data_IF_588322842859
#
_entry.id   IF_588322842859
#
_cell.length_a   1.000
_cell.length_b   1.000
_cell.length_c   1.000
_cell.angle_alpha   90.00
_cell.angle_beta   90.00
_cell.angle_gamma   90.00
#
_symmetry.space_group_name_H-M   'P 1'
#
loop_
_entity.id
_entity.type
_entity.pdbx_description
1 polymer ?
#
# COMPACT_ATOMS: atom_id res chain seq x y z
N UNK A 1 1.89 -20.95 -29.25
CA UNK A 1 1.97 -19.29 -29.37
C UNK A 1 1.30 -18.64 -28.75
N UNK A 2 1.79 -18.64 -27.24
CA UNK A 2 1.64 -17.63 -26.08
C UNK A 2 1.90 -16.33 -26.38
N UNK A 3 0.89 -15.58 -26.92
CA UNK A 3 0.91 -14.22 -27.02
C UNK A 3 1.35 -13.30 -25.56
N UNK A 4 2.12 -12.62 -25.75
CA UNK A 4 2.64 -12.00 -24.91
C UNK A 4 1.67 -11.04 -24.20
N UNK A 5 1.14 -11.83 -22.82
CA UNK A 5 0.05 -11.60 -21.95
C UNK A 5 0.45 -10.25 -21.22
N UNK A 6 -0.04 -9.10 -21.38
CA UNK A 6 1.10 -8.02 -20.80
C UNK A 6 1.05 -8.04 -18.65
N UNK A 7 2.44 -8.64 -18.74
CA UNK A 7 2.69 -7.94 -17.69
C UNK A 7 2.44 -7.01 -16.76
N UNK A 8 1.94 -6.77 -15.34
CA UNK A 8 2.08 -5.68 -15.53
C UNK A 8 3.13 -5.65 -14.06
N UNK A 9 3.75 -4.43 -13.70
CA UNK A 9 4.71 -4.55 -12.56
C UNK A 9 4.10 -4.04 -11.40
N UNK A 10 4.43 -4.63 -10.74
CA UNK A 10 3.62 -3.75 -8.87
C UNK A 10 4.85 -4.09 -7.87
N UNK A 11 4.83 -3.03 -7.07
CA UNK A 11 5.85 -2.75 -5.88
C UNK A 11 4.95 -2.16 -5.06
N UNK A 12 6.25 -2.80 -3.53
CA UNK A 12 5.43 -1.89 -2.49
C UNK A 12 7.04 -1.71 -1.63
N UNK A 13 7.04 -0.20 -1.80
CA UNK A 13 8.34 0.71 -1.31
C UNK A 13 8.04 1.48 -0.24
N UNK A 14 8.97 0.60 0.87
CA UNK A 14 8.84 1.00 2.08
C UNK A 14 10.48 1.53 2.17
N UNK A 15 10.24 2.10 3.59
CA UNK A 15 12.06 3.39 4.31
C UNK A 15 13.02 1.85 3.50
N UNK A 16 12.98 0.65 4.03
CA UNK A 16 13.89 0.60 4.28
C UNK A 16 14.25 -1.10 3.36
N UNK A 17 13.13 -1.80 2.67
CA UNK A 17 12.98 -2.39 1.21
C UNK A 17 11.97 -1.86 0.49
N UNK A 18 12.26 -2.19 -0.82
CA UNK A 18 11.70 -1.95 -2.83
C UNK A 18 11.46 -3.74 -2.55
N UNK A 19 10.02 -4.01 -2.69
CA UNK A 19 9.74 -4.85 -3.38
C UNK A 19 9.22 -4.94 -4.41
N UNK A 20 9.24 -5.87 -5.38
CA UNK A 20 8.76 -5.66 -7.09
C UNK A 20 8.81 -7.08 -6.92
N UNK A 21 7.62 -7.23 -8.09
CA UNK A 21 7.46 -8.37 -8.68
C UNK A 21 6.60 -8.19 -10.01
N UNK A 22 6.02 -8.89 -11.04
CA UNK A 22 5.26 -9.65 -12.44
C UNK A 22 4.01 -9.70 -11.68
N UNK A 23 3.08 -9.21 -12.05
CA UNK A 23 1.34 -9.34 -12.28
C UNK A 23 1.00 -10.04 -13.37
N UNK A 24 0.75 -11.35 -13.98
CA UNK A 24 -0.03 -11.96 -15.06
C UNK A 24 -1.38 -11.32 -14.60
N UNK A 25 -2.52 -10.70 -15.69
CA UNK A 25 -3.31 -10.20 -15.19
C UNK A 25 -4.42 -10.78 -16.38
N UNK A 26 -3.78 -11.61 -16.89
CA UNK A 26 -4.70 -12.51 -17.73
C UNK A 26 -5.85 -13.25 -17.36
N UNK A 27 -5.85 -13.71 -15.63
CA UNK A 27 -6.55 -14.57 -15.21
C UNK A 27 -7.95 -13.86 -14.63
N UNK A 28 -8.89 -14.05 -14.09
CA UNK A 28 -10.09 -13.36 -12.79
C UNK A 28 -9.27 -12.52 -11.55
N UNK A 29 -7.99 -13.11 -10.83
CA UNK A 29 -6.78 -12.64 -10.13
C UNK A 29 -5.86 -12.58 -10.53
N UNK A 30 -5.01 -11.36 -10.58
CA UNK A 30 -3.96 -10.90 -10.45
C UNK A 30 -2.42 -12.44 -10.10
N UNK A 31 -1.76 -13.06 -10.99
CA UNK A 31 -0.88 -13.82 -10.31
C UNK A 31 0.82 -13.06 -10.28
N UNK A 32 0.96 -13.32 -8.84
CA UNK A 32 2.39 -12.76 -8.66
C UNK A 32 3.43 -13.81 -9.13
N UNK A 33 4.64 -13.51 -10.10
CA UNK A 33 5.61 -14.05 -10.07
C UNK A 33 6.98 -13.12 -9.88
N UNK A 34 8.30 -13.65 -10.07
CA UNK A 34 9.28 -12.89 -10.05
C UNK A 34 9.52 -12.10 -8.87
N UNK A 35 9.11 -12.31 -7.97
CA UNK A 35 8.76 -11.45 -6.30
C UNK A 35 10.55 -11.28 -6.06
N UNK A 36 10.47 -10.14 -5.84
CA UNK A 36 12.15 -10.11 -5.31
C UNK A 36 11.82 -8.34 -4.54
N UNK A 37 13.05 -8.90 -3.06
CA UNK A 37 13.01 -7.44 -2.02
C UNK A 37 14.45 -7.03 -2.32
N UNK A 38 14.39 -5.86 -2.30
CA UNK A 38 15.46 -5.64 -2.94
C UNK A 38 16.23 -4.41 -1.67
N UNK A 39 17.10 -4.01 -0.93
CA UNK A 39 17.49 -3.27 -0.17
C UNK A 39 17.36 -1.64 -0.79
N UNK A 40 16.74 -1.11 -0.03
CA UNK A 40 16.33 0.58 -1.05
C UNK A 40 17.67 0.85 -0.67
N UNK A 41 18.73 0.72 0.34
CA UNK A 41 19.87 1.72 0.48
C UNK A 41 20.58 1.51 -0.94
N UNK A 42 21.03 0.38 -1.66
CA UNK A 42 21.47 0.27 -2.69
C UNK A 42 21.31 0.84 -3.92
N UNK A 43 20.67 1.75 -3.72
CA UNK A 43 19.97 2.47 -4.78
C UNK A 43 19.88 4.34 -4.96
N UNK A 44 19.80 5.20 -5.59
CA UNK A 44 19.94 5.81 -5.55
C UNK A 44 18.53 6.78 -5.33
N UNK A 45 17.75 6.11 -6.41
CA UNK A 45 16.25 6.42 -6.68
C UNK A 45 15.35 5.17 -6.82
N UNK A 46 14.28 5.41 -6.81
CA UNK A 46 13.06 4.70 -7.06
C UNK A 46 13.27 3.77 -8.81
N UNK A 47 13.34 5.01 -9.29
CA UNK A 47 13.93 4.19 -10.79
C UNK A 47 14.64 3.69 -10.67
N UNK A 48 16.20 3.74 -10.75
CA UNK A 48 17.00 2.95 -10.60
C UNK A 48 16.84 1.34 -10.13
N UNK A 49 16.02 1.58 -8.79
CA UNK A 49 15.42 0.19 -8.20
C UNK A 49 14.77 -0.54 -9.15
N UNK A 50 13.90 0.06 -9.67
CA UNK A 50 12.95 -0.45 -11.35
C UNK A 50 13.62 -1.29 -12.19
N UNK A 51 14.55 -0.80 -12.76
CA UNK A 51 15.44 -0.70 -13.72
C UNK A 51 16.40 -1.33 -13.64
N UNK A 52 16.96 -2.17 -12.08
CA UNK A 52 17.86 -2.92 -11.77
C UNK A 52 16.77 -4.46 -11.75
N UNK A 53 15.63 -3.93 -11.21
CA UNK A 53 14.71 -5.05 -11.22
C UNK A 53 14.34 -6.01 -12.48
N UNK A 54 13.78 -4.80 -13.22
CA UNK A 54 13.52 -4.80 -14.72
C UNK A 54 14.22 -5.56 -15.48
N UNK A 55 15.91 -5.54 -15.34
CA UNK A 55 16.51 -5.94 -16.13
C UNK A 55 16.88 -7.17 -15.78
N UNK A 56 17.16 -7.61 -14.53
CA UNK A 56 17.48 -9.02 -13.88
C UNK A 56 16.11 -10.28 -14.53
N UNK A 57 14.83 -9.61 -14.45
CA UNK A 57 13.23 -10.41 -15.06
C UNK A 57 13.60 -10.41 -16.70
N UNK A 58 14.31 -9.62 -17.64
CA UNK A 58 14.03 -9.44 -18.86
C UNK A 58 12.80 -9.10 -19.68
N UNK A 59 12.31 -8.40 -18.93
CA UNK A 59 10.62 -8.19 -19.29
C UNK A 59 10.84 -6.33 -19.14
N UNK A 60 9.48 -6.32 -19.87
CA UNK A 60 9.22 -4.71 -20.25
C UNK A 60 7.53 -4.50 -19.95
N UNK A 61 6.78 -4.20 -19.13
CA UNK A 61 5.73 -4.29 -18.46
C UNK A 61 5.31 -2.72 -19.20
N UNK A 62 4.35 -2.87 -19.72
CA UNK A 62 3.70 -1.16 -20.59
C UNK A 62 2.61 -0.88 -19.27
N UNK A 63 2.61 -1.54 -17.67
CA UNK A 63 1.85 -0.71 -16.93
C UNK A 63 2.62 -1.15 -15.93
N UNK A 64 2.42 -0.27 -14.40
CA UNK A 64 2.74 -0.70 -12.66
C UNK A 64 2.03 0.11 -12.37
N UNK A 65 1.75 -0.55 -10.76
CA UNK A 65 1.09 -0.05 -9.88
C UNK A 65 2.50 -0.48 -8.49
N UNK A 66 2.34 1.10 -7.71
CA UNK A 66 3.22 1.21 -6.96
C UNK A 66 2.76 1.44 -5.50
N UNK A 67 2.78 1.04 -4.30
CA UNK A 67 2.11 1.12 -3.19
C UNK A 67 3.70 2.12 -2.50
N UNK A 68 3.53 3.06 -2.24
CA UNK A 68 4.54 3.91 -1.49
C UNK A 68 4.27 4.57 0.33
N UNK A 69 5.39 3.67 1.14
CA UNK A 69 5.50 4.42 2.47
C UNK A 69 4.63 6.22 2.90
N UNK A 70 3.94 6.82 2.16
CA UNK A 70 3.58 8.07 2.10
C UNK A 70 2.52 8.32 1.65
N UNK A 71 1.96 9.58 1.87
CA UNK A 71 0.40 10.00 1.13
C UNK A 71 1.28 10.23 0.04
N UNK A 72 -0.01 10.57 -0.91
CA UNK A 72 0.25 10.62 -2.67
C UNK A 72 -0.85 11.74 -3.02
N UNK A 73 0.01 13.02 -3.23
CA UNK A 73 -1.01 14.04 -3.56
C UNK A 73 -0.15 14.77 -4.65
N UNK A 74 -0.90 14.93 -5.99
CA UNK A 74 -0.32 15.79 -7.11
C UNK A 74 1.08 14.37 -7.93
N UNK A 75 1.69 15.27 -8.64
CA UNK A 75 2.78 14.88 -9.43
C UNK A 75 3.49 14.38 -8.33
N UNK A 76 4.22 15.14 -7.62
CA UNK A 76 5.66 14.89 -6.64
C UNK A 76 5.30 14.43 -5.49
N UNK A 77 6.27 12.95 -5.41
CA UNK A 77 5.91 12.06 -4.26
C UNK A 77 7.26 11.88 -3.65
N UNK A 78 7.29 12.14 -2.39
CA UNK A 78 8.61 12.58 -1.27
C UNK A 78 8.19 10.89 -0.13
N UNK A 79 9.01 10.42 -0.40
CA UNK A 79 9.04 8.92 0.88
C UNK A 79 9.16 9.36 2.12
N UNK A 80 8.51 9.75 3.33
CA UNK A 80 8.68 9.90 4.55
C UNK A 80 9.79 9.32 5.07
N UNK A 81 10.40 8.23 4.94
CA UNK A 81 11.59 7.86 5.84
C UNK A 81 12.64 7.85 5.09
N UNK A 82 12.90 8.17 3.54
CA UNK A 82 13.72 8.16 3.35
C UNK A 82 13.68 9.35 1.71
N UNK A 83 15.63 9.80 1.49
CA UNK A 83 15.80 10.45 0.77
C UNK A 83 14.79 10.63 -1.00
N UNK A 84 14.33 9.87 -0.96
CA UNK A 84 13.74 9.34 -2.74
C UNK A 84 12.33 10.09 -2.93
N UNK A 85 12.46 10.86 -3.67
CA UNK A 85 11.32 11.55 -3.96
C UNK A 85 11.57 11.51 -5.94
N UNK A 86 10.52 12.00 -6.61
CA UNK A 86 9.93 11.71 -7.56
C UNK A 86 8.89 11.71 -8.43
N UNK A 87 8.84 12.58 -9.56
CA UNK A 87 7.72 12.44 -10.24
C UNK A 87 6.89 11.55 -11.08
N UNK A 88 5.80 11.32 -10.65
CA UNK A 88 5.40 10.17 -11.39
C UNK A 88 5.19 10.38 -13.04
N UNK A 89 5.08 11.27 -13.72
CA UNK A 89 5.01 11.65 -14.74
C UNK A 89 6.06 11.70 -15.53
N UNK A 90 7.35 12.36 -14.85
CA UNK A 90 8.60 11.73 -15.38
C UNK A 90 9.12 10.58 -15.25
N UNK A 91 8.92 9.43 -14.14
CA UNK A 91 9.20 8.25 -13.56
C UNK A 91 8.23 7.18 -14.69
N UNK A 92 7.02 7.88 -15.39
CA UNK A 92 6.55 6.97 -16.43
C UNK A 92 7.34 7.28 -17.91
N UNK A 93 7.27 8.21 -17.94
CA UNK A 93 7.91 8.40 -18.98
C UNK A 93 9.02 7.74 -19.24
N UNK A 94 10.67 7.47 -18.07
CA UNK A 94 11.47 7.08 -18.73
C UNK A 94 11.66 5.86 -18.17
N UNK A 95 10.75 4.61 -17.76
CA UNK A 95 10.60 3.42 -17.76
C UNK A 95 9.32 3.35 -18.90
N UNK A 96 8.82 3.86 -19.29
CA UNK A 96 7.92 3.70 -21.07
C UNK A 96 6.58 3.21 -20.52
N UNK A 97 6.25 3.65 -19.20
CA UNK A 97 4.68 3.06 -19.49
C UNK A 97 3.89 3.65 -19.92
N UNK A 98 2.82 2.76 -20.15
CA UNK A 98 1.33 3.45 -21.07
C UNK A 98 0.62 4.00 -19.80
N UNK A 99 0.85 3.33 -18.52
CA UNK A 99 -0.16 3.90 -17.83
C UNK A 99 0.59 3.17 -16.30
N UNK A 100 0.60 4.18 -15.30
CA UNK A 100 1.00 3.99 -13.82
C UNK A 100 0.26 4.28 -12.88
N UNK A 101 0.50 3.74 -11.61
CA UNK A 101 -1.14 4.09 -10.34
C UNK A 101 0.10 4.24 -9.57
N UNK A 102 0.30 5.25 -8.77
CA UNK A 102 0.63 5.32 -7.48
C UNK A 102 0.07 5.33 -6.16
N UNK A 103 -0.15 4.81 -4.95
CA UNK A 103 -0.91 4.91 -4.04
C UNK A 103 -0.20 4.72 -3.05
N UNK A 104 -0.84 5.29 -1.77
CA UNK A 104 -0.38 4.98 -0.47
C UNK A 104 0.07 3.34 0.12
N UNK A 105 0.99 2.60 0.80
CA UNK A 105 0.51 1.40 1.00
C UNK A 105 -0.26 0.77 1.83
N UNK A 106 -0.96 1.37 2.79
CA UNK A 106 -2.03 1.08 3.78
C UNK A 106 -3.34 1.20 2.98
N UNK A 107 -3.33 2.18 1.63
CA UNK A 107 -4.51 1.98 0.50
C UNK A 107 -4.30 0.81 -0.59
N UNK A 108 -3.03 0.99 -0.59
CA UNK A 108 -2.81 -0.70 -1.10
C UNK A 108 -3.45 -2.13 -0.49
N UNK A 109 -2.98 -1.86 0.99
CA UNK A 109 -3.15 -2.84 1.50
C UNK A 109 -5.14 -3.50 1.72
N UNK A 110 -5.49 -2.09 1.80
CA UNK A 110 -6.88 -1.78 1.94
C UNK A 110 -7.05 -2.74 0.30
N UNK A 111 -7.19 -2.15 -0.45
CA UNK A 111 -7.59 -3.05 -1.79
C UNK A 111 -7.36 -4.35 -1.91
N UNK A 112 -6.38 -4.80 -1.05
CA UNK A 112 -5.77 -6.56 -1.36
C UNK A 112 -6.61 -6.65 -0.26
N UNK A 113 -7.27 -6.08 0.42
CA UNK A 113 -8.59 -7.12 1.13
C UNK A 113 -9.39 -7.67 0.37
N UNK A 114 -9.23 -7.33 -0.53
CA UNK A 114 -11.05 -7.34 -1.37
C UNK A 114 -10.42 -9.07 -2.65
N UNK A 115 -9.26 -8.86 -2.54
CA UNK A 115 -8.88 -10.60 -2.98
C UNK A 115 -8.56 -11.81 -2.17
N UNK A 116 -8.86 -11.49 -0.52
CA UNK A 116 -8.41 -11.94 0.31
C UNK A 116 -9.69 -13.25 0.69
N UNK A 117 -9.24 -14.33 0.06
CA UNK A 117 -10.77 -15.93 0.13
C UNK A 117 -10.83 -15.93 1.79
N UNK A 118 -11.87 -16.96 1.53
CA UNK A 118 -12.12 -17.58 3.86
C UNK A 118 -10.71 -18.37 3.52
N UNK A 119 -9.72 -18.94 3.18
CA UNK A 119 -8.50 -18.88 4.24
C UNK A 119 -7.34 -18.60 4.17
N UNK A 120 -7.66 -17.37 3.70
CA UNK A 120 -6.70 -16.10 4.33
C UNK A 120 -7.22 -14.77 5.33
N UNK A 121 -8.12 -15.18 5.79
CA UNK A 121 -8.41 -14.59 7.02
C UNK A 121 -9.64 -15.44 8.53
N UNK A 122 -9.64 -15.20 9.25
CA UNK A 122 -10.16 -15.49 10.63
C UNK A 122 -11.12 -14.39 11.18
N UNK A 123 -12.46 -14.91 11.43
CA UNK A 123 -13.53 -14.38 11.66
C UNK A 123 -13.62 -14.18 13.53
N UNK A 124 -13.40 -12.96 14.00
CA UNK A 124 -13.48 -12.72 15.14
C UNK A 124 -14.87 -12.58 15.83
N UNK A 125 -15.48 -11.89 14.91
CA UNK A 125 -17.19 -11.15 15.16
C UNK A 125 -17.88 -11.49 14.29
N UNK A 126 -18.98 -11.62 13.88
CA UNK A 126 -20.34 -11.25 13.21
C UNK A 126 -20.44 -12.66 12.39
N UNK A 127 -20.78 -13.12 11.15
CA UNK A 127 -20.85 -14.22 10.54
C UNK A 127 -20.29 -14.21 9.27
N UNK A 128 -19.88 -15.22 8.97
CA UNK A 128 -19.01 -15.80 7.07
C UNK A 128 -20.09 -15.07 6.10
N UNK A 129 -21.36 -15.32 6.23
CA UNK A 129 -22.33 -14.89 5.53
C UNK A 129 -22.79 -13.33 5.33
N UNK A 130 -22.09 -12.39 5.97
CA UNK A 130 -22.48 -11.41 5.32
C UNK A 130 -21.51 -10.95 4.27
N UNK A 131 -22.36 -10.41 3.27
CA UNK A 131 -21.64 -9.87 1.88
C UNK A 131 -21.25 -8.55 2.12
N UNK A 132 -20.26 -8.34 1.59
CA UNK A 132 -19.46 -7.46 1.70
C UNK A 132 -20.08 -5.74 0.91
N UNK A 133 -20.93 -5.37 1.60
CA UNK A 133 -21.92 -4.32 1.26
C UNK A 133 -21.86 -2.70 2.01
N UNK A 134 -21.58 -1.63 1.55
CA UNK A 134 -20.88 -0.72 2.31
C UNK A 134 -19.60 -0.45 2.62
N UNK A 135 -19.63 0.92 3.25
CA UNK A 135 -17.65 1.33 3.87
C UNK A 135 -17.16 -0.09 4.09
N UNK A 136 -15.97 -0.37 3.93
CA UNK A 136 -15.40 -1.27 4.70
C UNK A 136 -13.96 -0.55 5.15
N UNK A 137 -14.06 -0.47 6.43
CA UNK A 137 -12.87 0.23 7.22
C UNK A 137 -11.42 -0.74 7.52
N UNK A 138 -10.47 -0.90 7.11
CA UNK A 138 -9.02 -1.66 7.08
C UNK A 138 -8.34 -0.78 8.03
N UNK A 139 -8.19 -1.91 9.18
CA UNK A 139 -7.13 -0.96 10.03
C UNK A 139 -5.93 -1.90 10.02
N UNK A 140 -4.79 -1.66 10.09
CA UNK A 140 -3.44 -2.39 10.65
C UNK A 140 -2.54 -1.54 11.55
N UNK A 141 -1.96 -2.49 12.42
CA UNK A 141 -1.03 -1.84 13.37
C UNK A 141 0.38 -2.54 13.04
N UNK A 142 1.43 -1.54 12.42
CA UNK A 142 2.06 -1.65 12.18
C UNK A 142 3.76 -0.95 13.01
N UNK A 143 4.40 -0.10 12.23
CA UNK A 143 5.45 0.79 12.97
C UNK A 143 4.65 1.64 13.59
N UNK A 144 3.42 2.15 13.21
CA UNK A 144 1.75 3.44 13.49
C UNK A 144 0.94 2.24 12.95
N UNK A 145 -0.58 2.83 13.42
CA UNK A 145 -1.57 2.61 13.08
C UNK A 145 -2.10 2.64 11.84
N UNK A 146 -2.18 2.12 10.40
CA UNK A 146 -2.78 2.40 9.03
C UNK A 146 -3.93 2.14 9.01
N UNK A 147 -4.61 3.03 8.64
CA UNK A 147 -6.10 3.04 8.83
C UNK A 147 -6.54 3.61 7.16
N UNK A 148 -7.49 2.47 6.49
CA UNK A 148 -8.35 3.48 5.10
C UNK A 148 -9.67 2.69 5.17
N UNK A 149 -10.32 3.26 4.47
CA UNK A 149 -11.92 3.03 3.86
C UNK A 149 -12.04 2.75 2.69
N UNK A 150 -12.46 1.31 2.32
CA UNK A 150 -13.22 1.26 1.35
C UNK A 150 -14.51 1.32 0.78
N UNK A 151 -14.86 2.20 -0.27
CA UNK A 151 -15.88 2.30 -0.04
C UNK A 151 -16.98 2.02 -2.19
N UNK A 152 -17.64 1.67 -1.71
CA UNK A 152 -18.28 0.87 -2.77
C UNK A 152 -19.01 -0.51 -2.50
N UNK A 153 -18.90 -1.16 -4.16
CA UNK A 153 -19.78 -2.32 -3.92
C UNK A 153 -19.23 -3.19 -4.81
N UNK A 154 -19.43 -4.63 -5.27
CA UNK A 154 -19.08 -5.81 -6.04
C UNK A 154 -19.44 -5.20 -7.27
N UNK A 155 -20.32 -4.95 -7.56
CA UNK A 155 -21.56 -4.14 -8.74
C UNK A 155 -20.55 -3.01 -9.45
N UNK A 156 -20.41 -2.14 -8.67
CA UNK A 156 -20.23 -0.83 -9.13
C UNK A 156 -18.62 -0.61 -9.08
N UNK A 157 -17.83 -1.45 -8.35
CA UNK A 157 -16.64 -1.60 -8.32
C UNK A 157 -16.26 -0.70 -6.98
N UNK A 158 -15.02 -0.88 -6.05
CA UNK A 158 -14.64 -0.06 -4.83
C UNK A 158 -13.39 0.93 -5.02
N UNK A 159 -13.80 1.85 -4.49
CA UNK A 159 -12.81 2.93 -4.02
C UNK A 159 -12.05 2.64 -2.73
N UNK A 160 -11.00 3.20 -2.60
CA UNK A 160 -10.06 3.66 -1.61
C UNK A 160 -10.27 4.88 -1.57
N UNK A 161 -10.28 5.42 0.13
CA UNK A 161 -10.03 6.72 0.58
C UNK A 161 -9.14 6.38 1.59
N UNK A 162 -8.07 7.05 1.35
CA UNK A 162 -6.76 6.84 2.04
C UNK A 162 -6.91 8.11 3.00
N UNK A 163 -6.55 7.53 4.37
CA UNK A 163 -7.07 8.11 6.23
C UNK A 163 -5.30 8.33 6.73
N UNK A 164 -5.46 9.41 7.31
CA UNK A 164 -4.83 9.25 8.81
C UNK A 164 -5.13 9.27 10.54
N UNK A 165 -6.06 7.94 10.31
CA UNK A 165 -7.28 7.51 11.05
C UNK A 165 -6.43 7.09 12.29
N UNK A 166 -5.07 6.75 12.29
CA UNK A 166 -4.34 6.38 13.11
C UNK A 166 -4.07 7.76 13.87
N UNK A 167 -4.08 8.36 13.49
CA UNK A 167 -3.88 10.03 14.06
C UNK A 167 -4.80 10.22 14.93
N UNK A 168 -6.04 10.09 15.31
CA UNK A 168 -7.00 10.53 16.29
C UNK A 168 -6.72 10.23 17.36
N UNK A 169 -7.09 11.23 18.26
CA UNK A 169 -6.51 11.11 19.89
C UNK A 169 -7.49 9.51 20.13
N UNK A 170 -6.16 9.36 21.26
CA UNK A 170 -6.62 8.15 21.87
C UNK A 170 -7.64 8.45 23.01
N UNK A 171 -8.61 7.86 23.12
CA UNK A 171 -10.05 7.84 23.94
C UNK A 171 -9.81 6.79 24.83
N UNK A 172 -9.13 6.56 26.51
CA UNK A 172 -9.05 6.18 27.24
C UNK A 172 -10.76 5.23 27.38
N UNK A 173 -10.86 4.41 28.21
CA UNK A 173 -11.61 3.86 28.54
C UNK A 173 -11.63 3.37 29.97
N UNK A 174 -10.64 3.33 30.48
CA UNK A 174 -10.20 2.65 31.89
C UNK A 174 -8.83 3.51 32.62
N UNK A 175 -8.97 3.49 33.78
CA UNK A 175 -7.95 4.15 34.40
C UNK A 175 -6.41 3.87 34.25
N UNK A 176 -6.14 2.43 33.83
CA UNK A 176 -5.05 2.23 33.34
C UNK A 176 -4.32 3.03 32.17
N UNK A 177 -5.20 3.25 31.09
CA UNK A 177 -5.42 3.46 29.64
C UNK A 177 -5.29 5.12 29.98
N UNK A 178 -6.03 6.08 30.78
CA UNK A 178 -5.95 7.09 31.14
C UNK A 178 -4.19 7.60 31.34
N UNK A 179 -3.87 6.71 32.34
CA UNK A 179 -2.18 7.01 32.95
C UNK A 179 -1.42 6.96 32.12
N UNK A 180 -1.71 5.63 30.94
CA UNK A 180 -0.65 5.67 29.68
C UNK A 180 -0.54 6.62 28.83
N UNK A 181 -1.68 7.34 28.96
CA UNK A 181 -2.66 8.58 27.87
C UNK A 181 -1.47 9.76 28.34
N UNK A 182 -1.46 10.07 29.74
CA UNK A 182 -1.13 10.97 30.30
C UNK A 182 0.72 11.15 30.32
N UNK A 183 1.11 9.99 30.79
CA UNK A 183 2.38 9.26 30.35
C UNK A 183 3.17 10.14 29.21
N UNK A 184 2.29 9.45 28.50
CA UNK A 184 2.57 9.82 26.57
C UNK A 184 2.29 11.32 26.14
N UNK A 185 1.17 11.74 26.65
CA UNK A 185 1.21 13.15 26.42
C UNK A 185 1.66 14.34 27.28
N UNK A 186 2.28 13.95 28.11
CA UNK A 186 3.70 14.49 28.81
C UNK A 186 4.69 14.78 28.28
N UNK A 187 4.85 13.89 27.15
CA UNK A 187 6.26 13.85 26.24
C UNK A 187 5.79 14.41 25.27
N UNK A 188 4.75 14.42 24.51
CA UNK A 188 4.25 14.49 23.26
C UNK A 188 3.50 15.53 23.04
N UNK A 189 3.64 16.68 24.03
CA UNK A 189 3.62 18.04 23.96
C UNK A 189 1.99 18.23 24.00
N UNK A 190 1.34 17.38 25.35
CA UNK A 190 0.23 17.42 25.39
C UNK A 190 -0.56 16.62 24.80
N UNK A 191 0.02 15.80 23.96
CA UNK A 191 -1.45 14.86 22.76
C UNK A 191 -0.71 13.20 22.97
N UNK A 192 -1.84 12.41 22.99
CA UNK A 192 -1.51 11.03 22.57
C UNK A 192 -2.76 10.57 21.63
N UNK A 193 -1.69 10.06 20.57
CA UNK A 193 -3.31 9.06 19.71
C UNK A 193 -2.79 7.51 19.71
N UNK A 194 -3.65 7.23 19.15
CA UNK A 194 -3.82 5.85 18.49
C UNK A 194 -2.52 5.37 17.99
N UNK A 195 -1.88 5.66 17.03
CA UNK A 195 -0.50 5.45 16.49
C UNK A 195 0.01 6.05 17.19
#
# INVERSE_FOLDING_TARGET
MLENQPAALVADIGGTNARFALADLSGPSPVIRSAQSLPAADFASLQQAVEHYLAGCGERPAVAAFAVACPVSGDEVRLTNRAWAFSQSELQSRLGLERQVVINDFGAAALATLALGDADRVILHGTPEQQRSGPITVIGPGTGLGVALLVGDDARGWQVVETEGGHVSFAPQVEEEQRIADWVAARHHGRCSNE
#
